data_IF_626965813600
#
_entry.id   IF_626965813600
#
_cell.length_a   1.000
_cell.length_b   1.000
_cell.length_c   1.000
_cell.angle_alpha   90.00
_cell.angle_beta   90.00
_cell.angle_gamma   90.00
#
_symmetry.space_group_name_H-M   'P 1'
#
loop_
_entity.id
_entity.type
_entity.pdbx_description
1 polymer ?
#
# COMPACT_ATOMS: atom_id res chain seq x y z
N UNK A 1 3.97 -5.53 -2.03
CA UNK A 1 3.20 -6.29 -1.89
C UNK A 1 1.61 -6.33 -3.17
N UNK A 2 1.17 -5.12 -2.98
CA UNK A 2 -0.13 -4.66 -3.84
C UNK A 2 0.20 -4.11 -5.08
N UNK A 3 1.36 -3.36 -5.23
CA UNK A 3 2.05 -2.84 -6.70
C UNK A 3 2.46 -3.80 -7.20
N UNK A 4 3.33 -5.11 -6.56
CA UNK A 4 3.80 -6.10 -7.61
C UNK A 4 2.94 -7.36 -7.80
N UNK A 5 1.68 -7.49 -7.17
CA UNK A 5 0.41 -8.09 -7.50
C UNK A 5 0.02 -7.19 -8.95
N UNK A 6 -0.49 -5.98 -9.08
CA UNK A 6 -1.12 -5.36 -9.71
C UNK A 6 -0.33 -5.17 -11.09
N UNK A 7 0.97 -5.05 -10.77
CA UNK A 7 1.98 -4.92 -12.05
C UNK A 7 2.20 -6.75 -12.95
N UNK A 8 2.74 -7.47 -11.84
CA UNK A 8 3.43 -8.99 -12.16
C UNK A 8 2.39 -9.57 -12.12
N UNK A 9 0.80 -9.81 -11.65
CA UNK A 9 -0.12 -10.74 -12.23
C UNK A 9 -1.19 -9.58 -12.63
N UNK A 10 -1.66 -8.94 -12.98
CA UNK A 10 -2.56 -8.15 -13.14
C UNK A 10 -2.09 -7.58 -14.75
N UNK A 11 -1.07 -7.50 -15.02
CA UNK A 11 -0.17 -7.02 -15.83
C UNK A 11 -0.18 -5.33 -16.43
N UNK A 12 -0.76 -4.65 -15.08
CA UNK A 12 -1.06 -3.31 -15.30
C UNK A 12 0.16 -2.37 -14.96
N UNK A 13 0.34 -1.42 -16.00
CA UNK A 13 1.20 -0.57 -15.61
C UNK A 13 0.56 0.54 -14.33
N UNK A 14 1.72 0.06 -13.37
CA UNK A 14 1.62 0.73 -11.77
C UNK A 14 2.26 1.38 -11.49
N UNK A 15 2.16 2.25 -10.61
CA UNK A 15 2.71 3.50 -10.10
C UNK A 15 2.82 3.39 -8.58
N UNK A 16 3.61 3.45 -7.87
CA UNK A 16 3.52 3.50 -6.13
C UNK A 16 3.53 4.78 -5.84
N UNK A 17 3.47 5.98 -4.98
CA UNK A 17 3.13 7.13 -4.78
C UNK A 17 3.33 7.34 -3.11
N UNK A 18 4.64 7.90 -3.07
CA UNK A 18 4.49 8.33 -1.16
C UNK A 18 4.08 9.43 -1.28
N UNK A 19 3.14 9.60 -0.59
CA UNK A 19 2.33 11.30 -0.28
C UNK A 19 2.32 11.43 1.30
N UNK A 20 3.39 10.44 2.11
CA UNK A 20 3.49 10.30 3.27
C UNK A 20 4.85 11.23 3.53
N UNK A 21 6.24 11.66 4.62
CA UNK A 21 7.17 12.12 5.18
C UNK A 21 7.81 11.39 5.45
N UNK A 22 7.97 9.98 5.22
CA UNK A 22 8.97 8.88 5.31
C UNK A 22 10.24 8.89 4.61
N UNK A 23 10.50 9.62 3.38
CA UNK A 23 11.27 9.59 2.42
C UNK A 23 12.22 7.95 2.24
N UNK A 24 11.02 7.00 2.23
CA UNK A 24 11.29 5.49 2.29
C UNK A 24 11.97 5.07 0.83
N UNK A 25 11.11 6.10 0.02
CA UNK A 25 11.09 5.46 -1.81
C UNK A 25 12.58 5.95 -2.01
N UNK A 26 13.12 7.29 -1.44
CA UNK A 26 14.37 8.04 -1.56
C UNK A 26 15.51 7.05 -1.08
N UNK A 27 14.99 6.44 0.31
CA UNK A 27 15.63 5.40 0.55
C UNK A 27 16.23 4.12 -0.52
N UNK A 28 15.12 3.62 -0.26
CA UNK A 28 14.96 2.02 -1.35
C UNK A 28 15.71 2.84 -2.74
N UNK A 29 15.27 3.90 -3.65
CA UNK A 29 16.11 4.56 -4.79
C UNK A 29 17.56 4.03 -4.06
N UNK A 30 18.08 4.83 -3.39
CA UNK A 30 19.69 4.26 -2.64
C UNK A 30 20.18 3.06 -3.00
N UNK A 31 19.31 2.39 -2.20
CA UNK A 31 19.74 0.73 -2.32
C UNK A 31 19.85 0.57 -3.51
N UNK A 32 18.68 0.52 -4.10
CA UNK A 32 18.70 -0.41 -5.79
C UNK A 32 19.88 0.09 -6.48
N UNK A 33 20.23 1.52 -6.36
CA UNK A 33 21.24 2.42 -7.06
C UNK A 33 22.60 1.64 -6.40
N UNK A 34 22.57 1.72 -5.31
CA UNK A 34 24.12 1.51 -4.95
C UNK A 34 24.76 0.04 -4.80
N UNK A 35 23.33 -1.13 -5.17
CA UNK A 35 23.51 -2.50 -5.02
C UNK A 35 24.30 -2.92 -5.93
N UNK A 36 25.30 -4.39 -5.70
CA UNK A 36 25.79 -4.78 -6.63
C UNK A 36 25.37 -5.59 -7.78
N UNK A 37 23.60 -5.58 -7.38
CA UNK A 37 23.15 -6.52 -8.39
C UNK A 37 22.42 -5.06 -9.39
N UNK A 38 22.97 -4.78 -10.45
CA UNK A 38 22.33 -3.34 -11.32
C UNK A 38 20.88 -4.01 -12.19
N UNK A 39 20.11 -3.78 -11.49
CA UNK A 39 18.81 -3.71 -12.06
C UNK A 39 19.09 -2.09 -12.06
N UNK A 40 18.94 -1.63 -13.06
CA UNK A 40 19.35 -0.20 -13.42
C UNK A 40 18.18 0.76 -13.54
N UNK A 41 17.76 1.26 -12.57
CA UNK A 41 16.99 2.02 -12.75
C UNK A 41 16.79 2.64 -13.83
N UNK A 42 15.68 2.78 -14.74
CA UNK A 42 15.39 3.24 -16.12
C UNK A 42 15.45 4.40 -16.58
N UNK A 43 15.36 5.10 -15.33
CA UNK A 43 15.26 6.72 -15.35
C UNK A 43 16.16 7.51 -14.80
N UNK A 44 16.97 8.27 -15.26
CA UNK A 44 18.44 9.14 -14.74
C UNK A 44 18.02 10.62 -14.98
N UNK A 45 17.13 11.20 -13.36
CA UNK A 45 16.94 12.30 -13.77
C UNK A 45 16.66 12.75 -11.82
N UNK A 46 17.52 13.15 -11.30
CA UNK A 46 16.85 14.10 -9.70
C UNK A 46 15.43 14.68 -10.13
N UNK A 47 14.60 13.69 -8.81
CA UNK A 47 12.86 13.81 -8.97
C UNK A 47 12.21 13.35 -9.95
N UNK A 48 12.63 12.34 -10.79
CA UNK A 48 12.26 11.57 -12.14
C UNK A 48 11.73 10.24 -11.51
N UNK A 49 10.55 9.86 -11.29
CA UNK A 49 10.18 8.23 -10.60
C UNK A 49 11.13 7.28 -11.09
N UNK A 50 11.68 6.47 -10.22
CA UNK A 50 12.35 4.84 -10.72
C UNK A 50 11.99 4.01 -10.58
N UNK A 51 12.34 2.94 -11.56
CA UNK A 51 11.81 1.89 -12.15
C UNK A 51 12.32 0.18 -11.58
N UNK A 52 11.41 -0.29 -10.75
CA UNK A 52 12.09 -1.43 -10.03
C UNK A 52 11.00 -2.50 -10.62
N UNK A 53 11.31 -3.59 -11.27
CA UNK A 53 10.68 -4.53 -11.95
C UNK A 53 9.26 -4.21 -12.71
N UNK A 54 9.09 -3.11 -13.31
CA UNK A 54 8.06 -2.85 -13.95
C UNK A 54 6.73 -2.11 -13.25
N UNK A 55 7.37 -1.28 -11.83
CA UNK A 55 6.28 -0.86 -11.13
C UNK A 55 7.48 0.65 -11.16
N UNK A 56 6.73 1.86 -11.24
CA UNK A 56 7.42 2.97 -11.03
C UNK A 56 6.74 3.23 -9.75
N UNK A 57 8.30 3.99 -8.88
CA UNK A 57 8.23 4.50 -7.80
C UNK A 57 8.23 6.32 -7.65
N UNK A 58 7.44 7.00 -6.90
CA UNK A 58 7.49 8.43 -7.34
C UNK A 58 7.83 8.79 -4.93
N UNK A 59 9.06 9.28 -5.37
CA UNK A 59 9.44 9.66 -3.73
C UNK A 59 8.35 10.58 -3.10
N UNK A 60 7.30 11.38 -3.98
CA UNK A 60 6.83 12.20 -3.28
C UNK A 60 5.54 11.98 -4.74
N UNK A 61 4.04 12.74 -4.10
CA UNK A 61 2.68 12.55 -4.24
C UNK A 61 2.19 13.96 -4.53
N UNK A 62 3.04 15.02 -5.59
CA UNK A 62 2.02 15.85 -5.22
C UNK A 62 1.60 16.66 -6.80
N UNK A 63 1.16 17.25 -7.11
CA UNK A 63 0.45 17.87 -8.24
C UNK A 63 0.91 17.42 -10.03
N UNK A 64 2.51 17.42 -9.59
CA UNK A 64 3.34 17.35 -11.07
C UNK A 64 3.34 15.78 -10.83
N UNK A 65 3.51 14.87 -10.37
CA UNK A 65 3.86 13.53 -10.08
C UNK A 65 2.18 12.76 -10.30
N UNK A 66 1.28 13.24 -10.15
CA UNK A 66 -0.21 12.45 -11.04
C UNK A 66 -0.04 13.00 -12.15
N UNK A 67 -0.41 14.40 -12.34
CA UNK A 67 -0.40 14.84 -13.87
C UNK A 67 0.80 13.78 -14.79
N UNK A 68 1.98 13.14 -14.29
CA UNK A 68 2.92 12.39 -15.10
C UNK A 68 2.37 11.21 -15.56
N UNK A 69 1.83 10.50 -13.81
CA UNK A 69 1.39 8.91 -13.67
C UNK A 69 0.11 9.33 -15.21
N UNK A 70 -0.50 10.10 -15.48
CA UNK A 70 -1.86 10.38 -16.16
C UNK A 70 -1.24 10.30 -17.50
N UNK A 71 -0.36 11.17 -18.04
CA UNK A 71 0.44 11.09 -19.29
C UNK A 71 1.33 9.50 -19.50
N UNK A 72 2.01 8.93 -18.89
CA UNK A 72 2.48 7.81 -18.69
C UNK A 72 1.38 6.89 -19.26
N UNK A 73 0.22 7.45 -18.87
CA UNK A 73 -0.87 6.17 -18.76
C UNK A 73 -0.67 4.96 -18.31
N UNK A 74 -0.69 5.69 -16.72
CA UNK A 74 -0.71 4.78 -15.67
C UNK A 74 -1.63 3.71 -14.83
N UNK A 75 -2.03 2.53 -15.34
CA UNK A 75 -3.09 2.35 -15.10
C UNK A 75 -3.82 1.65 -13.68
N UNK A 76 -2.48 2.05 -13.02
CA UNK A 76 -3.27 1.79 -11.46
C UNK A 76 -1.52 2.80 -10.85
N UNK A 77 -2.39 3.00 -9.69
CA UNK A 77 -1.81 4.14 -8.76
C UNK A 77 -1.99 3.56 -7.47
N UNK A 78 -1.28 2.96 -6.67
CA UNK A 78 -1.08 2.69 -5.22
C UNK A 78 0.28 4.14 -4.44
N UNK A 79 -1.22 4.11 -3.36
CA UNK A 79 -0.84 5.36 -2.62
C UNK A 79 -0.52 5.18 -1.20
N UNK A 80 0.83 5.44 -0.62
CA UNK A 80 1.32 5.27 0.54
C UNK A 80 0.84 6.64 1.05
N UNK A 81 -0.47 6.83 2.00
CA UNK A 81 -0.51 8.06 2.97
C UNK A 81 -0.23 8.40 3.87
N UNK A 82 0.76 6.73 4.55
CA UNK A 82 1.26 6.92 5.84
C UNK A 82 0.17 6.52 6.67
N UNK A 83 0.18 7.09 8.23
CA UNK A 83 -0.68 7.07 9.27
C UNK A 83 -1.93 7.99 8.49
N UNK A 84 -3.36 7.59 9.16
CA UNK A 84 -4.73 8.37 8.50
C UNK A 84 -4.84 9.53 9.44
N UNK A 85 -4.79 10.71 8.39
CA UNK A 85 -5.09 11.89 9.72
C UNK A 85 -6.34 12.64 8.87
N UNK A 86 -6.93 13.40 9.77
CA UNK A 86 -7.62 14.58 9.30
C UNK A 86 -7.31 15.29 7.86
N UNK A 87 -6.42 15.52 7.43
CA UNK A 87 -5.25 16.40 6.56
C UNK A 87 -5.10 15.59 5.20
N UNK A 88 -5.62 13.90 5.31
CA UNK A 88 -5.21 13.09 4.04
C UNK A 88 -6.11 12.16 3.88
N UNK A 89 -7.28 12.36 4.91
CA UNK A 89 -8.46 11.42 4.92
C UNK A 89 -9.37 12.06 3.52
N UNK A 90 -9.24 13.20 3.07
CA UNK A 90 -10.07 12.98 1.94
C UNK A 90 -9.54 12.30 0.35
N UNK A 91 -8.15 12.95 0.49
CA UNK A 91 -7.75 12.24 -0.52
C UNK A 91 -7.58 10.42 -0.95
N UNK A 92 -7.22 10.11 0.53
CA UNK A 92 -7.47 8.83 0.69
C UNK A 92 -8.84 7.95 0.20
N UNK A 93 -9.95 8.85 0.66
CA UNK A 93 -11.01 8.31 0.22
C UNK A 93 -11.66 8.52 -1.32
N UNK A 94 -11.07 9.08 -2.09
CA UNK A 94 -11.22 9.43 -3.52
C UNK A 94 -10.65 8.40 -3.95
N UNK A 95 -10.07 7.08 -3.40
CA UNK A 95 -9.20 6.50 -4.30
C UNK A 95 -10.26 5.38 -4.41
N UNK A 96 -10.34 4.13 -5.36
CA UNK A 96 -11.17 3.49 -5.97
C UNK A 96 -11.49 1.83 -5.17
N UNK A 97 -10.23 1.92 -4.13
CA UNK A 97 -9.81 0.99 -3.41
C UNK A 97 -9.12 1.45 -2.28
N UNK A 98 -9.56 1.54 -0.61
CA UNK A 98 -8.79 2.05 0.44
C UNK A 98 -8.54 0.64 1.16
N UNK A 99 -7.62 0.72 1.77
CA UNK A 99 -6.67 -0.15 2.59
C UNK A 99 -6.10 0.44 3.94
N UNK A 100 -7.00 -0.29 4.97
CA UNK A 100 -6.37 0.30 6.59
C UNK A 100 -5.57 -0.72 6.89
N UNK A 101 -4.12 -0.69 7.31
CA UNK A 101 -3.34 -1.65 7.91
C UNK A 101 -3.17 -1.21 9.20
N UNK A 102 -3.07 -2.52 10.00
CA UNK A 102 -3.25 -2.50 11.57
C UNK A 102 -2.37 -3.29 11.99
N UNK A 103 -2.00 -3.20 13.21
CA UNK A 103 -2.06 -4.44 13.95
C UNK A 103 -2.71 -4.60 14.91
N UNK A 104 -2.83 -5.97 15.86
CA UNK A 104 -4.15 -6.17 16.76
C UNK A 104 -3.35 -7.21 17.81
N UNK A 105 -2.02 -6.24 18.67
CA UNK A 105 -1.72 -6.77 19.69
C UNK A 105 -2.48 -5.92 21.01
N UNK A 106 -1.92 -6.78 22.15
CA UNK A 106 -3.08 -6.29 23.32
C UNK A 106 -3.30 -4.93 23.73
N UNK A 107 -2.47 -3.73 23.11
CA UNK A 107 -2.21 -2.42 23.71
C UNK A 107 -2.61 -1.63 22.60
N UNK A 108 -3.01 -2.33 20.90
CA UNK A 108 -3.07 -1.83 20.18
C UNK A 108 -4.89 -1.86 19.40
N UNK A 109 -5.19 -2.54 20.20
CA UNK A 109 -6.75 -2.99 20.44
C UNK A 109 -7.89 -1.61 20.17
N UNK A 110 -6.73 -0.91 21.20
CA UNK A 110 -8.02 0.60 21.64
C UNK A 110 -8.20 1.47 19.69
N UNK A 111 -6.84 1.53 19.65
CA UNK A 111 -6.37 2.53 18.95
C UNK A 111 -6.92 1.82 17.58
N UNK A 112 -7.11 0.83 16.91
CA UNK A 112 -7.69 0.20 15.94
C UNK A 112 -9.41 0.01 15.97
N UNK A 113 -9.77 -0.03 16.89
CA UNK A 113 -11.20 0.04 17.85
C UNK A 113 -12.28 1.12 17.57
N UNK A 114 -11.02 2.81 18.11
CA UNK A 114 -11.37 3.66 18.01
C UNK A 114 -11.62 4.53 16.58
N UNK A 115 -9.85 4.08 15.64
CA UNK A 115 -10.02 4.44 14.33
C UNK A 115 -11.23 3.70 13.29
N UNK A 116 -11.92 2.71 13.87
CA UNK A 116 -13.11 1.60 13.25
C UNK A 116 -14.18 2.51 13.76
N UNK A 117 -14.39 2.71 14.86
CA UNK A 117 -15.79 3.46 15.59
C UNK A 117 -16.12 4.60 14.77
N UNK A 118 -15.08 5.52 14.39
CA UNK A 118 -15.05 6.66 14.07
C UNK A 118 -15.50 6.79 12.55
N UNK A 119 -14.87 5.52 12.05
CA UNK A 119 -15.28 5.19 10.92
C UNK A 119 -16.06 4.28 10.28
N UNK A 120 -17.11 3.92 11.17
CA UNK A 120 -17.90 2.99 11.41
C UNK A 120 -19.02 3.45 10.08
N UNK A 121 -19.07 4.57 9.35
CA UNK A 121 -19.46 5.32 8.46
C UNK A 121 -18.78 4.63 6.95
N UNK A 122 -17.74 4.29 7.24
CA UNK A 122 -16.86 4.23 5.58
C UNK A 122 -16.57 2.11 5.34
N UNK A 123 -17.51 1.54 6.68
CA UNK A 123 -16.93 0.03 6.54
C UNK A 123 -17.43 -0.76 4.94
N UNK A 124 -17.95 0.14 3.82
CA UNK A 124 -18.36 -0.60 3.09
C UNK A 124 -17.20 0.19 1.51
N UNK A 125 -16.60 0.76 1.95
CA UNK A 125 -15.28 1.13 1.26
C UNK A 125 -13.74 1.15 1.34
N UNK A 126 -13.50 0.59 2.78
CA UNK A 126 -12.40 -0.08 2.93
C UNK A 126 -12.32 -1.84 2.75
N UNK A 127 -10.99 -2.34 2.65
CA UNK A 127 -10.68 -3.67 3.30
C UNK A 127 -9.49 -3.32 4.65
N UNK A 128 -9.90 -3.92 5.62
CA UNK A 128 -9.33 -4.11 6.31
C UNK A 128 -8.23 -4.97 6.56
N UNK A 129 -6.70 -4.48 6.85
CA UNK A 129 -5.91 -5.67 7.55
C UNK A 129 -4.55 -5.71 8.54
N UNK A 130 -4.26 -6.53 9.24
CA UNK A 130 -3.57 -6.72 9.94
C UNK A 130 -2.15 -7.57 9.48
N UNK A 131 -1.49 -6.90 9.64
CA UNK A 131 0.08 -7.40 9.43
C UNK A 131 0.73 -8.15 10.72
N UNK A 132 0.11 -7.59 12.22
CA UNK A 132 0.44 -9.18 13.35
C UNK A 132 -0.88 -8.43 14.32
N UNK A 133 -0.54 -9.76 15.36
CA UNK A 133 -1.47 -9.93 16.50
C UNK A 133 -2.17 -11.34 16.44
N UNK A 134 -2.48 -12.11 17.39
CA UNK A 134 -3.02 -13.28 17.98
C UNK A 134 -4.76 -13.67 17.00
N UNK A 135 -4.72 -14.77 16.47
CA UNK A 135 -6.00 -15.00 15.94
C UNK A 135 -7.17 -14.54 16.81
N UNK A 136 -7.24 -15.43 18.24
CA UNK A 136 -8.21 -14.46 19.14
C UNK A 136 -8.45 -13.39 19.41
N UNK A 137 -7.65 -12.15 19.26
CA UNK A 137 -7.44 -10.67 19.38
C UNK A 137 -8.12 -10.24 18.00
N UNK A 138 -7.73 -10.86 16.84
CA UNK A 138 -8.53 -10.54 15.07
C UNK A 138 -10.01 -11.07 15.37
N UNK A 139 -10.10 -12.03 15.71
CA UNK A 139 -11.62 -12.68 15.68
C UNK A 139 -12.85 -11.65 16.74
N UNK A 140 -11.91 -11.31 17.64
CA UNK A 140 -12.46 -9.99 18.96
C UNK A 140 -12.81 -8.94 18.54
N UNK A 141 -11.93 -8.37 17.42
CA UNK A 141 -11.94 -6.81 16.48
C UNK A 141 -12.63 -7.24 15.54
N UNK A 142 -12.92 -8.64 14.71
CA UNK A 142 -14.16 -8.31 13.69
C UNK A 142 -15.28 -8.66 14.58
N UNK A 143 -15.57 -9.03 15.21
CA UNK A 143 -16.78 -9.40 16.05
C UNK A 143 -17.10 -7.81 16.72
N UNK A 144 -16.14 -7.34 17.40
CA UNK A 144 -16.94 -6.41 18.29
C UNK A 144 -17.38 -4.60 16.90
N UNK A 145 -15.63 -4.77 15.93
CA UNK A 145 -16.44 -3.59 14.55
C UNK A 145 -17.38 -4.57 13.42
N UNK A 146 -17.49 -5.22 13.57
CA UNK A 146 -18.34 -6.05 12.54
C UNK A 146 -18.42 -5.55 11.09
N UNK A 147 -17.11 -6.13 10.84
CA UNK A 147 -15.73 -6.03 9.76
C UNK A 147 -14.63 -7.43 9.53
N UNK A 148 -14.20 -7.18 8.15
CA UNK A 148 -13.71 -8.28 8.04
C UNK A 148 -12.35 -8.36 7.82
N UNK A 149 -11.31 -8.84 8.83
CA UNK A 149 -10.26 -7.78 9.04
C UNK A 149 -9.35 -9.15 8.13
N UNK A 150 -8.16 -8.96 6.96
CA UNK A 150 -7.64 -9.96 6.34
C UNK A 150 -5.88 -10.16 6.73
N UNK A 151 -6.13 -10.70 7.26
CA UNK A 151 -4.11 -10.98 7.56
C UNK A 151 -2.89 -10.99 6.67
N UNK A 152 -2.33 -10.10 6.22
CA UNK A 152 -1.60 -10.16 5.41
C UNK A 152 -0.52 -10.99 5.56
N UNK A 153 -0.40 -11.99 4.36
CA UNK A 153 0.65 -12.93 4.30
C UNK A 153 2.14 -12.65 4.57
N UNK A 154 2.97 -13.19 5.15
CA UNK A 154 4.17 -13.01 5.44
C UNK A 154 5.20 -12.94 4.44
N UNK A 155 5.64 -11.72 3.92
CA UNK A 155 6.83 -11.34 2.89
C UNK A 155 8.27 -11.25 2.81
N UNK A 156 8.90 -12.44 2.54
CA UNK A 156 10.16 -11.53 2.52
C UNK A 156 10.67 -10.99 1.52
N UNK A 157 10.20 -10.79 0.78
CA UNK A 157 10.76 -9.52 -0.47
C UNK A 157 9.03 -9.03 -0.87
N UNK A 158 8.90 -7.83 -0.35
CA UNK A 158 7.36 -7.02 -0.97
C UNK A 158 7.57 -7.06 -2.35
N UNK A 159 8.63 -7.06 -3.06
CA UNK A 159 8.44 -6.52 -4.78
C UNK A 159 8.24 -8.33 -5.36
N UNK A 160 8.47 -9.09 -5.19
CA UNK A 160 8.14 -10.80 -5.56
C UNK A 160 6.43 -11.11 -5.44
N UNK A 161 6.05 -11.60 -6.21
CA UNK A 161 5.02 -12.52 -6.37
C UNK A 161 4.91 -14.00 -5.55
N UNK A 162 4.61 -14.48 -4.82
CA UNK A 162 4.15 -15.78 -4.39
C UNK A 162 3.35 -16.37 -4.66
N UNK A 163 2.49 -17.63 -4.42
CA UNK A 163 1.24 -18.17 -4.69
C UNK A 163 0.54 -17.85 -3.40
N UNK A 164 1.06 -17.51 -2.52
CA UNK A 164 0.65 -16.61 -1.03
C UNK A 164 0.03 -15.37 -1.17
N UNK A 165 0.73 -14.85 -1.84
CA UNK A 165 0.37 -13.62 -2.45
C UNK A 165 -0.60 -13.12 -3.18
N UNK A 166 -0.52 -14.15 -4.75
CA UNK A 166 -1.76 -14.58 -4.90
C UNK A 166 -2.93 -14.86 -4.94
N UNK A 167 -2.76 -15.60 -4.23
CA UNK A 167 -4.52 -16.43 -3.51
C UNK A 167 -5.00 -15.36 -2.46
N UNK A 168 -3.79 -14.14 -1.70
CA UNK A 168 -4.43 -13.18 -1.01
C UNK A 168 -5.10 -12.56 -1.36
N UNK A 169 -4.45 -11.41 -2.65
CA UNK A 169 -5.17 -9.97 -3.84
C UNK A 169 -6.14 -11.12 -4.32
N UNK A 170 -5.85 -11.76 -4.94
CA UNK A 170 -6.64 -12.16 -6.08
C UNK A 170 -8.86 -12.61 -5.22
N UNK A 171 -8.37 -12.18 -4.12
CA UNK A 171 -9.93 -12.57 -3.14
C UNK A 171 -10.72 -11.01 -3.65
N UNK A 172 -9.89 -10.15 -3.76
CA UNK A 172 -10.13 -8.17 -3.55
C UNK A 172 -10.10 -7.83 -4.78
N UNK A 173 -8.72 -7.77 -5.23
CA UNK A 173 -8.14 -7.18 -6.40
C UNK A 173 -8.36 -8.07 -7.73
N UNK A 174 -9.46 -7.35 -8.71
CA UNK A 174 -9.33 -8.20 -10.01
C UNK A 174 -9.29 -7.20 -11.09
#
# INVERSE_FOLDING_TARGET
>A
MTAAYLSGVLCRRTAVLEQNESGSFAQLEKIFRTGKRREKPVIDGAGQPFEIRGIFFYQKAERAEWYDCSERGMEAMVIDFGALTQKNQDAFFRCSRCFLVGSVSGWQLADFAALAAEKQKWKKWCEYFVSFGEEEAVKMAEQYLDIRIRRIPLQKNALMVTGESMTFFGKFLR
#
